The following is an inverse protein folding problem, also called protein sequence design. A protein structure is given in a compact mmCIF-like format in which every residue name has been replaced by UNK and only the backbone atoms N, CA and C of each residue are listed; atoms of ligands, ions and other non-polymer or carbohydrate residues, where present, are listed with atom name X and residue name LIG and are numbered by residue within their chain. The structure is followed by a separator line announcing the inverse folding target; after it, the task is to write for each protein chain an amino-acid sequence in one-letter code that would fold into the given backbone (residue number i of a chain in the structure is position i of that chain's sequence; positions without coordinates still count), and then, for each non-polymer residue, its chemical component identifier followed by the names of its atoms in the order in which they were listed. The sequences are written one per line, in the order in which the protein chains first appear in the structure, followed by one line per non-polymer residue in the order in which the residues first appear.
data_IF_035310296988
#
_entry.id   IF_035310296988
#
_cell.length_a   1.000
_cell.length_b   1.000
_cell.length_c   1.000
_cell.angle_alpha   90.00
_cell.angle_beta   90.00
_cell.angle_gamma   90.00
#
_symmetry.space_group_name_H-M   'P 1'
#
loop_
_entity.id
_entity.type
_entity.pdbx_description
1 polymer ?
#
# COMPACT_ATOMS: atom_id res chain seq x y z
N UNK A 1 -37.92 24.76 18.27
CA UNK A 1 -37.22 24.83 17.52
C UNK A 1 -35.92 24.30 17.89
N UNK A 2 -35.33 24.40 18.84
CA UNK A 2 -33.87 23.91 19.99
C UNK A 2 -34.04 22.82 19.53
N UNK A 3 -34.92 21.50 19.76
CA UNK A 3 -34.61 20.20 19.39
C UNK A 3 -34.65 19.43 18.34
N UNK A 4 -35.37 20.71 16.92
CA UNK A 4 -35.13 20.04 15.93
C UNK A 4 -33.70 20.38 15.06
N UNK A 5 -32.87 21.64 15.46
CA UNK A 5 -31.92 22.52 15.39
C UNK A 5 -30.17 20.83 15.94
N UNK A 6 -30.90 20.58 17.33
CA UNK A 6 -29.78 19.51 18.08
C UNK A 6 -30.18 17.84 17.25
N UNK A 7 -30.92 17.62 16.85
CA UNK A 7 -31.35 16.32 15.96
C UNK A 7 -30.62 16.61 14.64
N UNK A 8 -30.88 18.00 13.53
CA UNK A 8 -30.16 18.02 12.47
C UNK A 8 -28.68 17.99 12.57
N UNK A 9 -28.11 18.31 13.43
CA UNK A 9 -26.54 18.46 14.08
C UNK A 9 -26.10 17.72 14.35
N UNK A 10 -27.03 16.57 15.00
CA UNK A 10 -26.36 14.91 15.48
C UNK A 10 -26.18 14.33 14.24
N UNK A 11 -27.27 14.32 13.34
CA UNK A 11 -27.20 13.48 11.77
C UNK A 11 -26.17 13.91 11.30
N UNK A 12 -25.89 15.32 10.80
CA UNK A 12 -24.64 15.37 9.86
C UNK A 12 -23.23 15.32 10.49
N UNK A 13 -23.13 15.25 11.85
CA UNK A 13 -21.69 15.11 12.45
C UNK A 13 -21.68 13.07 12.27
N UNK A 14 -22.51 12.50 12.71
CA UNK A 14 -22.96 11.12 12.34
C UNK A 14 -22.57 10.30 10.69
N UNK A 15 -22.83 11.26 9.92
CA UNK A 15 -22.76 11.58 8.15
C UNK A 15 -21.23 11.78 8.24
N UNK A 16 -20.69 12.75 8.56
CA UNK A 16 -19.37 13.10 8.56
C UNK A 16 -18.55 11.97 9.17
N UNK A 17 -19.03 11.61 9.69
CA UNK A 17 -17.86 10.29 10.29
C UNK A 17 -18.25 8.99 10.15
N UNK A 18 -18.97 8.47 9.17
CA UNK A 18 -19.51 8.07 8.46
C UNK A 18 -18.24 8.07 7.22
N UNK A 19 -18.88 8.73 6.68
CA UNK A 19 -17.52 9.27 4.83
C UNK A 19 -15.94 9.19 5.70
N UNK A 20 -15.35 9.58 6.28
CA UNK A 20 -14.29 9.93 7.03
C UNK A 20 -13.83 8.00 7.14
N UNK A 21 -14.48 7.18 7.65
CA UNK A 21 -14.25 6.08 7.64
C UNK A 21 -14.49 5.16 6.13
N UNK A 22 -14.87 5.37 5.21
CA UNK A 22 -15.06 4.81 4.11
C UNK A 22 -13.42 5.23 3.10
N UNK A 23 -12.72 5.92 3.55
CA UNK A 23 -11.61 6.15 3.19
C UNK A 23 -10.79 5.49 3.48
N UNK A 24 -10.57 5.10 4.62
CA UNK A 24 -10.07 4.21 5.47
C UNK A 24 -9.88 2.77 5.30
N UNK A 25 -9.10 2.36 4.15
CA UNK A 25 -8.83 1.20 3.66
C UNK A 25 -8.42 0.25 4.80
N UNK A 26 -9.59 -0.83 4.51
CA UNK A 26 -9.07 -1.95 5.71
C UNK A 26 -8.41 -3.04 4.96
N UNK A 27 -7.28 -3.11 5.11
CA UNK A 27 -6.45 -4.10 4.72
C UNK A 27 -7.18 -5.42 5.04
N UNK A 28 -7.04 -6.29 4.17
CA UNK A 28 -7.73 -7.53 4.47
C UNK A 28 -6.83 -8.39 5.49
N UNK A 29 -7.52 -8.44 7.15
CA UNK A 29 -6.12 -9.27 7.45
C UNK A 29 -6.16 -10.37 7.54
N UNK A 30 -7.07 -11.35 6.57
CA UNK A 30 -6.56 -12.26 6.12
C UNK A 30 -5.43 -12.78 5.05
N UNK A 31 -5.72 -12.09 4.13
CA UNK A 31 -4.68 -11.69 2.94
C UNK A 31 -3.55 -11.38 3.60
N UNK A 32 -3.12 -10.36 4.55
CA UNK A 32 -1.76 -10.05 4.94
C UNK A 32 -1.26 -11.04 6.09
N UNK A 33 -1.82 -11.87 7.01
CA UNK A 33 -1.44 -12.69 8.10
C UNK A 33 -0.86 -14.52 7.22
N UNK A 34 -1.58 -14.47 5.61
CA UNK A 34 -1.30 -15.79 5.57
C UNK A 34 0.22 -15.32 4.36
N UNK A 35 -0.12 -14.59 3.55
CA UNK A 35 1.37 -14.48 2.93
C UNK A 35 2.18 -13.60 3.84
N UNK A 36 2.48 -13.62 5.06
CA UNK A 36 3.24 -12.62 6.01
C UNK A 36 4.03 -14.33 6.91
N UNK A 37 3.32 -14.98 7.05
CA UNK A 37 3.25 -16.05 8.24
C UNK A 37 4.49 -16.97 7.14
N UNK A 38 3.65 -17.09 6.04
CA UNK A 38 4.56 -17.95 4.86
C UNK A 38 6.12 -17.26 4.59
N UNK A 39 6.68 -16.05 4.77
CA UNK A 39 6.83 -15.69 4.13
C UNK A 39 8.07 -15.17 5.78
N UNK A 40 7.90 -15.35 7.01
CA UNK A 40 8.33 -14.76 8.10
C UNK A 40 9.93 -15.65 8.20
N UNK A 41 10.99 -15.37 7.66
CA UNK A 41 12.52 -16.18 7.98
C UNK A 41 12.63 -16.11 6.86
N UNK A 42 12.51 -16.41 5.68
CA UNK A 42 12.98 -16.79 4.27
C UNK A 42 13.63 -15.14 3.82
N UNK A 43 14.87 -15.22 2.77
CA UNK A 43 15.23 -13.98 1.72
C UNK A 43 13.92 -13.77 0.86
N UNK A 44 13.44 -12.49 0.94
CA UNK A 44 12.49 -11.88 -0.30
C UNK A 44 12.57 -12.53 -1.47
N UNK A 45 13.64 -12.60 -1.80
CA UNK A 45 14.28 -13.19 -3.40
C UNK A 45 13.77 -15.23 -3.26
N UNK A 46 14.22 -15.44 -2.30
CA UNK A 46 13.91 -16.61 -1.90
C UNK A 46 12.03 -17.25 -1.85
N UNK A 47 11.45 -16.16 -1.19
CA UNK A 47 9.89 -16.21 -0.62
C UNK A 47 9.21 -15.55 -1.95
N UNK A 48 9.85 -16.79 -3.55
CA UNK A 48 9.03 -16.56 -4.39
C UNK A 48 8.27 -17.52 -5.53
N UNK A 49 7.33 -18.70 -5.03
CA UNK A 49 6.95 -19.90 -5.31
C UNK A 49 5.57 -20.41 -5.68
N UNK A 50 4.81 -19.55 -4.25
CA UNK A 50 3.35 -19.35 -3.90
C UNK A 50 2.31 -18.45 -4.35
N UNK A 51 3.19 -17.27 -4.52
CA UNK A 51 2.02 -16.13 -4.69
C UNK A 51 1.89 -16.60 -6.67
N UNK A 52 1.30 -16.28 -7.15
CA UNK A 52 0.31 -16.00 -8.66
C UNK A 52 1.18 -14.76 -9.14
N UNK A 53 1.61 -14.00 -8.36
CA UNK A 53 1.77 -12.59 -8.85
C UNK A 53 2.91 -11.97 -8.22
N UNK A 54 3.93 -12.47 -9.65
CA UNK A 54 5.39 -12.02 -9.71
C UNK A 54 5.37 -11.01 -11.18
N UNK A 55 6.77 -10.45 -10.77
CA UNK A 55 6.77 -9.29 -11.97
C UNK A 55 6.92 -10.11 -13.21
N UNK A 56 7.26 -9.97 -14.47
CA UNK A 56 7.53 -10.54 -15.56
C UNK A 56 9.00 -10.46 -15.41
N UNK A 57 9.51 -11.23 -15.80
CA UNK A 57 11.04 -11.61 -16.05
C UNK A 57 11.94 -11.55 -14.38
N UNK A 58 11.16 -11.88 -13.82
CA UNK A 58 11.63 -12.13 -12.09
C UNK A 58 11.40 -13.80 -11.84
N UNK A 59 12.31 -14.87 -11.71
CA UNK A 59 12.38 -15.96 -11.10
C UNK A 59 12.81 -15.95 -9.35
N UNK A 60 12.09 -16.76 -9.30
CA UNK A 60 12.39 -16.83 -7.59
C UNK A 60 13.54 -17.76 -7.27
N UNK A 61 14.78 -17.44 -6.38
CA UNK A 61 15.76 -17.71 -6.37
C UNK A 61 17.00 -17.03 -6.70
N UNK A 62 16.27 -16.13 -7.72
CA UNK A 62 17.44 -14.94 -8.13
C UNK A 62 17.55 -13.68 -7.56
N UNK A 63 18.38 -13.56 -6.73
CA UNK A 63 18.48 -12.24 -6.08
C UNK A 63 18.62 -10.84 -6.99
N UNK A 64 20.21 -10.76 -7.65
CA UNK A 64 20.03 -10.29 -8.93
C UNK A 64 18.86 -9.58 -9.61
N UNK A 65 17.83 -10.65 -10.04
CA UNK A 65 16.74 -10.11 -10.63
C UNK A 65 15.96 -9.01 -9.68
N UNK A 66 15.35 -9.78 -8.28
CA UNK A 66 14.55 -9.12 -7.31
C UNK A 66 15.21 -7.67 -7.37
N UNK A 67 16.70 -7.71 -6.96
CA UNK A 67 16.77 -6.36 -6.22
C UNK A 67 17.28 -5.40 -7.90
N UNK A 68 17.08 -5.65 -9.21
CA UNK A 68 16.77 -4.78 -10.19
C UNK A 68 15.66 -4.67 -10.33
N UNK A 69 14.50 -5.06 -10.01
CA UNK A 69 12.72 -4.85 -9.63
C UNK A 69 12.89 -4.15 -8.90
N UNK A 70 13.47 -4.16 -7.57
CA UNK A 70 13.32 -2.99 -6.54
C UNK A 70 14.09 -2.05 -6.67
N UNK A 71 14.73 -1.78 -7.42
CA UNK A 71 15.58 -0.44 -7.83
C UNK A 71 14.74 -0.38 -8.77
N UNK A 72 14.08 -0.24 -10.05
CA UNK A 72 13.37 0.06 -10.84
C UNK A 72 12.06 0.39 -10.43
N UNK A 73 11.66 -0.25 -9.48
CA UNK A 73 10.78 0.15 -8.57
C UNK A 73 10.91 1.63 -7.43
N UNK A 74 11.79 1.70 -6.89
CA UNK A 74 12.05 2.94 -5.99
C UNK A 74 12.46 4.29 -7.08
N UNK A 75 12.43 4.17 -8.26
CA UNK A 75 13.02 5.23 -8.59
C UNK A 75 11.41 5.67 -9.02
N UNK A 76 10.39 5.29 -9.57
CA UNK A 76 9.30 6.22 -9.62
C UNK A 76 8.26 6.21 -8.73
N UNK A 77 8.56 5.82 -6.97
CA UNK A 77 7.92 6.04 -6.02
C UNK A 77 8.97 7.50 -4.86
N UNK A 78 9.76 7.99 -5.59
CA UNK A 78 10.66 8.80 -4.59
C UNK A 78 10.18 10.24 -5.57
N UNK A 79 9.06 11.12 -4.01
CA UNK A 79 8.96 12.53 -5.00
C UNK A 79 10.40 13.48 -5.02
N UNK A 80 11.32 12.99 -4.30
CA UNK A 80 12.70 13.61 -3.81
C UNK A 80 13.26 13.86 -5.54
N UNK A 81 12.43 13.96 -6.72
CA UNK A 81 13.63 14.57 -8.07
C UNK A 81 14.29 15.32 -7.85
N UNK A 82 15.57 15.41 -7.90
CA UNK A 82 16.22 16.48 -7.74
C UNK A 82 16.50 17.34 -9.50
N UNK A 83 15.48 18.58 -8.75
CA UNK A 83 15.24 19.28 -10.20
C UNK A 83 16.68 20.24 -10.58
N UNK A 84 17.52 19.54 -11.30
CA UNK A 84 18.28 20.38 -11.66
C UNK A 84 17.85 20.96 -12.69
N UNK A 85 18.37 22.68 -12.32
CA UNK A 85 17.63 24.20 -12.56
C UNK A 85 18.85 23.53 -13.81
N UNK A 86 17.91 24.20 -15.28
CA UNK A 86 18.41 24.63 -16.56
C UNK A 86 18.74 26.20 -15.82
N UNK A 87 20.22 26.35 -15.71
CA UNK A 87 20.94 27.25 -15.90
C UNK A 87 21.91 27.38 -16.71
N UNK A 88 21.74 27.53 -18.05
CA UNK A 88 23.02 27.91 -19.18
C UNK A 88 22.38 28.62 -20.15
#
# INVERSE_FOLDING_TARGET
MSAALRLSSAALAIGAALLLGACGERQNPAQTRQEQRQQAGTEAWAAGSSSGFKAAGWTPGDQASWERHMRARSQNQNEYVRIQGKGG
#
